data_IF_419547487638
#
_entry.id   IF_419547487638
#
_cell.length_a   1.000
_cell.length_b   1.000
_cell.length_c   1.000
_cell.angle_alpha   90.00
_cell.angle_beta   90.00
_cell.angle_gamma   90.00
#
_symmetry.space_group_name_H-M   'P 1'
#
loop_
_entity.id
_entity.type
_entity.pdbx_description
1 polymer ?
#
# COMPACT_ATOMS: atom_id res chain seq x y z
N UNK A 1 19.87 -44.08 22.15
CA UNK A 1 20.28 -43.60 20.53
C UNK A 1 18.37 -43.49 20.33
N UNK A 2 17.71 -43.30 20.32
CA UNK A 2 16.26 -43.13 20.24
C UNK A 2 15.71 -41.44 20.73
N UNK A 3 16.17 -41.59 22.27
CA UNK A 3 16.55 -40.53 22.61
C UNK A 3 16.79 -39.13 22.04
N UNK A 4 18.31 -39.59 21.99
CA UNK A 4 19.11 -38.18 21.54
C UNK A 4 18.55 -38.13 19.73
N UNK A 5 17.96 -38.97 19.32
CA UNK A 5 17.51 -38.57 17.78
C UNK A 5 16.44 -38.24 18.21
N UNK A 6 15.39 -38.21 18.95
CA UNK A 6 14.10 -37.02 19.47
C UNK A 6 14.37 -35.69 19.33
N UNK A 7 15.77 -35.84 20.30
CA UNK A 7 16.26 -34.23 20.61
C UNK A 7 16.39 -33.57 19.36
N UNK A 8 17.18 -34.36 18.43
CA UNK A 8 17.87 -33.56 17.32
C UNK A 8 16.56 -32.76 16.25
N UNK A 9 15.77 -33.69 16.23
CA UNK A 9 14.18 -33.70 15.57
C UNK A 9 13.59 -32.95 16.48
N UNK A 10 13.61 -32.46 17.23
CA UNK A 10 12.92 -31.47 18.16
C UNK A 10 13.43 -29.89 17.83
N UNK A 11 14.82 -30.00 17.68
CA UNK A 11 15.82 -28.81 17.83
C UNK A 11 15.51 -28.50 16.10
N UNK A 12 15.44 -29.27 15.37
CA UNK A 12 15.23 -29.18 13.66
C UNK A 12 13.68 -28.48 13.16
N UNK A 13 12.48 -29.58 13.93
CA UNK A 13 11.29 -28.85 14.31
C UNK A 13 11.13 -27.49 14.54
N UNK A 14 12.24 -27.18 15.71
CA UNK A 14 11.78 -25.76 16.36
C UNK A 14 12.19 -24.50 14.99
N UNK A 15 13.36 -24.82 14.76
CA UNK A 15 13.94 -23.94 13.44
C UNK A 15 12.89 -23.64 12.52
N UNK A 16 12.54 -25.32 12.06
CA UNK A 16 11.52 -24.83 10.96
C UNK A 16 10.28 -24.51 11.16
N UNK A 17 9.92 -24.82 12.37
CA UNK A 17 8.38 -24.56 12.69
C UNK A 17 8.34 -22.75 12.93
N UNK A 18 9.10 -22.36 13.43
CA UNK A 18 9.66 -21.01 13.75
C UNK A 18 9.53 -20.46 11.97
N UNK A 19 10.14 -20.99 10.35
CA UNK A 19 9.92 -20.56 10.17
C UNK A 19 8.36 -20.35 9.09
N UNK A 20 7.97 -21.93 9.05
CA UNK A 20 6.68 -21.81 8.65
C UNK A 20 5.65 -21.05 9.06
N UNK A 21 5.56 -20.90 10.11
CA UNK A 21 4.23 -20.27 11.17
C UNK A 21 4.77 -18.76 11.13
N UNK A 22 6.06 -18.12 10.55
CA UNK A 22 6.40 -16.84 9.86
C UNK A 22 5.90 -16.29 8.77
N UNK A 23 6.20 -17.69 8.02
CA UNK A 23 5.63 -17.56 6.94
C UNK A 23 4.32 -17.73 6.49
N UNK A 24 3.16 -18.62 7.35
CA UNK A 24 2.11 -18.08 7.14
C UNK A 24 1.89 -17.05 7.75
N UNK A 25 1.91 -16.47 8.72
CA UNK A 25 1.63 -15.19 9.25
C UNK A 25 1.87 -13.71 8.22
N UNK A 26 2.97 -14.19 7.41
CA UNK A 26 3.36 -12.63 6.60
C UNK A 26 2.40 -13.33 5.32
N UNK A 27 2.09 -14.42 4.62
CA UNK A 27 1.33 -15.18 3.88
C UNK A 27 -0.48 -14.44 3.70
N UNK A 28 -0.75 -14.67 5.66
CA UNK A 28 -2.00 -13.81 5.62
C UNK A 28 -2.12 -12.45 5.71
N UNK A 29 -1.24 -11.76 6.38
CA UNK A 29 -0.85 -10.46 6.39
C UNK A 29 -0.33 -9.67 5.37
N UNK A 30 1.23 -9.73 5.02
CA UNK A 30 1.15 -8.56 4.21
C UNK A 30 1.38 -9.28 2.73
N UNK A 31 0.79 -10.34 2.42
CA UNK A 31 0.69 -10.71 0.93
C UNK A 31 -0.35 -10.75 0.22
N UNK A 32 -1.45 -9.92 1.18
CA UNK A 32 -2.74 -9.54 0.87
C UNK A 32 -2.54 -8.13 0.31
N UNK A 33 -3.66 -7.44 -0.57
CA UNK A 33 -3.79 -5.97 -1.03
C UNK A 33 -5.05 -5.42 0.33
N UNK A 34 -5.69 -6.11 0.19
CA UNK A 34 -6.86 -5.30 1.56
C UNK A 34 -6.34 -5.02 2.98
N UNK A 35 -5.39 -5.86 3.50
CA UNK A 35 -4.36 -4.71 4.70
C UNK A 35 -4.13 -3.80 4.58
N UNK A 36 -3.45 -3.58 3.09
CA UNK A 36 -2.85 -2.00 2.58
C UNK A 36 -3.58 -1.57 2.56
N UNK A 37 -4.52 -1.66 1.69
CA UNK A 37 -6.07 -0.60 1.23
C UNK A 37 -6.79 -0.56 2.65
N UNK A 38 -7.11 -0.80 4.03
CA UNK A 38 -7.43 -0.39 5.29
C UNK A 38 -6.35 0.34 5.72
N UNK A 39 -4.95 0.01 5.84
CA UNK A 39 -3.77 1.09 6.29
C UNK A 39 -3.95 2.49 5.66
N UNK A 40 -3.93 2.21 4.06
CA UNK A 40 -4.03 3.80 3.47
C UNK A 40 -5.38 4.60 4.19
N UNK A 41 -6.11 4.32 4.09
CA UNK A 41 -7.69 4.57 4.51
C UNK A 41 -7.61 5.16 6.04
N UNK A 42 -7.28 4.40 7.05
CA UNK A 42 -6.74 4.35 8.44
C UNK A 42 -5.97 5.35 8.85
N UNK A 43 -4.31 5.56 7.71
CA UNK A 43 -3.74 6.74 8.07
C UNK A 43 -3.77 7.87 6.55
N UNK A 44 -5.64 8.01 6.69
CA UNK A 44 -6.08 9.18 5.39
C UNK A 44 -5.49 10.09 4.78
N UNK A 45 -4.26 8.60 3.88
CA UNK A 45 -3.63 8.99 3.02
C UNK A 45 -4.17 9.70 2.21
N UNK A 46 -5.37 9.32 1.20
CA UNK A 46 -6.14 9.98 -0.41
C UNK A 46 -6.45 11.37 0.40
N UNK A 47 -7.26 11.82 1.96
CA UNK A 47 -7.15 13.61 2.38
C UNK A 47 -5.85 14.44 1.72
N UNK A 48 -4.54 13.74 2.06
CA UNK A 48 -3.42 14.19 2.39
C UNK A 48 -2.57 14.14 1.48
N UNK A 49 -2.72 13.48 -0.15
CA UNK A 49 -2.04 13.10 -0.66
C UNK A 49 -1.95 13.84 -1.93
N UNK A 50 -3.04 14.57 -1.90
CA UNK A 50 -3.18 15.64 -3.13
C UNK A 50 -2.43 16.96 -2.66
N UNK A 51 -3.19 17.57 -1.30
CA UNK A 51 -2.00 18.44 -0.79
C UNK A 51 -0.63 18.47 -0.60
N UNK A 52 0.44 17.30 -0.93
CA UNK A 52 1.55 17.24 -0.73
C UNK A 52 1.82 17.13 -2.28
N UNK A 53 0.83 16.53 -3.31
CA UNK A 53 1.31 16.36 -4.62
C UNK A 53 1.77 18.00 -5.40
N UNK A 54 0.57 18.51 -4.93
CA UNK A 54 0.16 20.07 -5.38
C UNK A 54 1.19 21.04 -4.76
N UNK A 55 2.32 20.60 -4.14
CA UNK A 55 2.92 21.16 -3.24
C UNK A 55 4.40 20.59 -4.10
N UNK A 56 4.84 19.54 -3.95
CA UNK A 56 5.55 18.97 -4.51
C UNK A 56 5.74 19.60 -6.37
N UNK A 57 4.51 19.62 -6.58
CA UNK A 57 4.58 19.74 -8.30
C UNK A 57 4.94 21.36 -8.72
N UNK A 58 4.46 22.12 -7.38
CA UNK A 58 4.02 23.93 -7.60
C UNK A 58 5.90 24.29 -7.01
N UNK A 59 6.34 23.42 -6.05
CA UNK A 59 7.65 23.62 -5.66
C UNK A 59 8.87 23.12 -6.76
N UNK A 60 8.62 22.00 -7.12
CA UNK A 60 9.98 21.16 -8.23
C UNK A 60 9.57 21.53 -9.72
N UNK A 61 8.30 22.12 -10.09
CA UNK A 61 7.58 22.51 -11.51
C UNK A 61 8.10 23.12 -12.05
N UNK A 62 8.91 22.71 -13.24
CA UNK A 62 9.14 23.14 -14.60
C UNK A 62 7.99 23.76 -15.26
N UNK A 63 6.73 24.44 -14.46
CA UNK A 63 5.42 25.15 -14.76
C UNK A 63 6.52 26.52 -14.88
N UNK A 64 7.11 26.26 -16.08
CA UNK A 64 7.52 28.06 -16.71
C UNK A 64 6.43 28.25 -16.86
N UNK A 65 5.39 29.42 -16.00
CA UNK A 65 4.47 30.10 -15.92
C UNK A 65 4.28 30.86 -17.36
N UNK A 66 5.16 30.73 -18.49
CA UNK A 66 5.36 31.93 -19.47
C UNK A 66 3.89 31.76 -20.15
N UNK A 67 2.66 30.62 -20.66
CA UNK A 67 1.71 30.77 -20.64
C UNK A 67 0.89 31.10 -19.56
N UNK A 68 0.77 31.13 -18.22
CA UNK A 68 0.04 31.47 -17.32
C UNK A 68 0.36 32.95 -16.57
N UNK A 69 1.58 33.28 -16.99
CA UNK A 69 2.61 34.59 -16.04
C UNK A 69 1.65 35.35 -15.79
N UNK A 70 0.50 35.71 -16.32
CA UNK A 70 -0.27 36.67 -16.67
C UNK A 70 -1.74 36.70 -16.10
N UNK A 71 -1.78 35.41 -15.77
CA UNK A 71 -2.98 35.11 -14.77
C UNK A 71 -2.35 35.03 -13.48
N UNK A 72 -2.97 35.65 -12.39
CA UNK A 72 -2.82 35.66 -11.04
C UNK A 72 -3.24 34.87 -10.10
N UNK A 73 -3.03 33.64 -10.45
CA UNK A 73 -3.38 32.38 -9.89
C UNK A 73 -2.58 32.12 -8.64
N UNK A 74 -2.92 32.30 -7.20
CA UNK A 74 -2.22 31.82 -6.16
C UNK A 74 -2.07 30.52 -6.17
N UNK A 75 -1.10 29.93 -5.91
CA UNK A 75 -0.93 28.41 -4.70
C UNK A 75 -2.09 27.34 -4.46
N UNK A 76 -2.75 28.55 -3.20
CA UNK A 76 -3.88 28.05 -2.40
C UNK A 76 -4.96 27.87 -3.70
N UNK A 77 -5.24 28.86 -4.73
CA UNK A 77 -6.36 28.72 -5.29
C UNK A 77 -6.26 27.39 -6.75
N UNK A 78 -5.12 27.21 -6.70
CA UNK A 78 -4.51 25.61 -7.83
C UNK A 78 -4.69 24.49 -6.88
N UNK A 79 -4.63 24.78 -5.80
CA UNK A 79 -4.42 23.51 -4.60
C UNK A 79 -6.12 23.19 -4.63
N UNK A 80 -6.87 24.42 -4.36
CA UNK A 80 -8.65 24.43 -4.43
C UNK A 80 -9.12 24.08 -5.57
N UNK A 81 -8.76 24.50 -6.75
CA UNK A 81 -8.93 23.80 -7.93
C UNK A 81 -8.58 22.31 -8.10
N UNK A 82 -7.71 22.11 -7.75
CA UNK A 82 -7.14 21.06 -7.79
C UNK A 82 -7.96 19.78 -6.60
N UNK A 83 -8.66 19.94 -5.91
CA UNK A 83 -9.00 19.21 -4.97
C UNK A 83 -10.47 19.25 -5.07
N UNK A 84 -11.13 20.66 -5.95
CA UNK A 84 -12.85 19.93 -6.62
C UNK A 84 -12.89 18.83 -7.42
N UNK A 85 -11.92 19.17 -8.24
CA UNK A 85 -11.70 18.04 -9.45
C UNK A 85 -11.31 16.81 -8.66
N UNK A 86 -10.35 16.83 -8.38
CA UNK A 86 -9.41 15.55 -8.11
C UNK A 86 -9.97 15.04 -6.33
N UNK A 87 -11.06 14.22 -6.05
CA UNK A 87 -11.78 13.70 -5.29
C UNK A 87 -11.20 12.75 -4.22
N UNK A 88 -10.36 12.51 -2.98
CA UNK A 88 -9.95 11.78 -2.33
C UNK A 88 -10.76 10.52 -2.32
N UNK A 89 -12.00 10.12 -2.93
CA UNK A 89 -12.75 9.16 -3.43
C UNK A 89 -12.12 8.42 -4.61
N UNK A 90 -12.27 9.61 -5.42
CA UNK A 90 -11.47 8.92 -6.84
C UNK A 90 -9.84 8.73 -6.54
N UNK A 91 -9.25 9.53 -5.47
CA UNK A 91 -7.64 8.84 -5.66
C UNK A 91 -7.49 7.48 -4.93
N UNK A 92 -8.07 7.21 -3.78
CA UNK A 92 -8.83 6.02 -3.07
C UNK A 92 -9.01 4.52 -4.21
N UNK A 93 -9.98 5.10 -5.05
CA UNK A 93 -9.93 3.94 -6.31
C UNK A 93 -9.24 3.83 -6.82
N UNK A 94 -8.48 4.94 -7.39
CA UNK A 94 -7.26 4.45 -8.49
C UNK A 94 -6.05 3.50 -7.56
N UNK A 95 -5.83 4.82 -6.04
CA UNK A 95 -4.99 3.93 -5.60
C UNK A 95 -4.62 2.44 -5.35
N UNK A 96 -6.27 1.79 -4.79
CA UNK A 96 -6.46 1.07 -4.66
C UNK A 96 -6.94 -0.01 -5.31
N UNK A 97 -6.79 0.29 -6.95
CA UNK A 97 -6.79 -0.30 -7.99
C UNK A 97 -5.27 -0.67 -8.47
N UNK A 98 -4.31 0.48 -8.54
CA UNK A 98 -3.17 0.08 -8.56
C UNK A 98 -2.39 -0.92 -7.59
N UNK A 99 -2.68 -1.15 -6.42
CA UNK A 99 -2.40 -1.81 -5.49
C UNK A 99 -2.63 -2.91 -5.40
N UNK A 100 -3.60 -2.93 -6.35
CA UNK A 100 -4.79 -4.93 -6.30
C UNK A 100 -3.81 -5.52 -7.96
N UNK A 101 -3.76 -4.73 -8.63
CA UNK A 101 -2.92 -4.69 -9.84
C UNK A 101 -1.17 -4.94 -9.29
N UNK A 102 -0.23 -4.44 -8.36
CA UNK A 102 0.70 -4.49 -8.14
C UNK A 102 1.13 -6.23 -6.93
N UNK A 103 -0.31 -6.33 -6.23
CA UNK A 103 -0.49 -7.84 -5.35
C UNK A 103 -0.60 -8.70 -6.58
N UNK A 104 -1.57 -8.85 -7.70
CA UNK A 104 -1.66 -9.69 -8.65
C UNK A 104 -0.36 -9.89 -9.53
N UNK A 105 0.38 -8.57 -9.82
CA UNK A 105 2.01 -8.93 -10.62
C UNK A 105 2.84 -9.90 -9.29
N UNK A 106 3.04 -9.23 -8.19
CA UNK A 106 3.88 -10.04 -7.31
C UNK A 106 3.42 -11.57 -7.14
N UNK A 107 2.17 -11.79 -6.99
CA UNK A 107 1.97 -13.29 -6.37
C UNK A 107 2.22 -13.67 -8.07
N UNK A 108 2.10 -13.75 -8.83
CA UNK A 108 2.22 -14.18 -10.34
C UNK A 108 1.14 -14.68 -10.93
N UNK A 109 0.09 -13.83 -10.92
CA UNK A 109 -1.37 -14.57 -10.84
C UNK A 109 -2.07 -13.38 -12.43
N UNK A 110 -1.21 -12.74 -12.73
CA UNK A 110 -1.11 -12.04 -13.93
C UNK A 110 0.58 -11.43 -14.32
N UNK A 111 0.78 -11.23 -15.57
CA UNK A 111 1.96 -11.06 -15.97
C UNK A 111 1.87 -9.27 -16.55
N UNK A 112 3.39 -8.59 -16.71
CA UNK A 112 3.22 -7.03 -16.91
C UNK A 112 2.54 -7.10 -18.31
N UNK A 113 2.98 -7.76 -19.22
CA UNK A 113 2.10 -7.78 -20.81
C UNK A 113 0.62 -8.23 -20.90
N UNK A 114 -0.02 -8.49 -19.66
CA UNK A 114 -1.61 -9.13 -19.51
C UNK A 114 -1.99 -8.06 -18.26
N UNK A 115 -1.61 -7.54 -17.73
CA UNK A 115 -1.87 -6.06 -17.07
C UNK A 115 -2.11 -4.86 -17.84
N UNK A 116 -2.88 -4.83 -17.36
CA UNK A 116 -3.95 -3.08 -17.38
C UNK A 116 -4.37 -2.74 -16.77
N UNK A 117 -3.97 -1.10 -16.85
CA UNK A 117 -5.12 -0.29 -15.49
C UNK A 117 -5.24 1.47 -15.80
N UNK A 118 -6.63 1.32 -16.38
CA UNK A 118 -6.73 1.81 -16.82
C UNK A 118 -7.61 3.36 -16.12
N UNK A 119 -6.97 4.68 -16.24
CA UNK A 119 -7.19 5.31 -15.07
C UNK A 119 -8.12 6.45 -15.85
N UNK A 120 -9.77 6.40 -15.98
CA UNK A 120 -10.54 7.13 -16.21
C UNK A 120 -10.27 8.68 -16.20
N UNK A 121 -10.39 9.41 -16.85
CA UNK A 121 -9.60 11.31 -16.79
C UNK A 121 -11.02 11.98 -17.14
N UNK A 122 -12.25 11.11 -18.28
CA UNK A 122 -13.23 11.96 -18.85
C UNK A 122 -14.00 12.54 -17.59
N UNK A 123 -14.39 12.45 -16.09
CA UNK A 123 -15.01 13.11 -15.13
C UNK A 123 -14.10 14.27 -14.88
N UNK A 124 -13.14 14.06 -14.54
CA UNK A 124 -11.91 15.11 -14.38
C UNK A 124 -11.80 15.90 -15.20
N UNK A 125 -11.64 15.66 -16.57
CA UNK A 125 -11.84 16.29 -17.61
C UNK A 125 -12.90 17.61 -18.31
N UNK A 126 -14.16 16.99 -17.78
CA UNK A 126 -15.16 16.92 -17.75
C UNK A 126 -15.32 18.52 -16.73
N UNK A 127 -15.01 18.09 -15.72
CA UNK A 127 -15.35 19.20 -14.36
C UNK A 127 -14.30 20.17 -14.63
N UNK A 128 -12.93 19.87 -15.16
CA UNK A 128 -11.58 21.19 -14.97
C UNK A 128 -12.23 22.89 -15.24
N UNK A 129 -12.81 22.16 -16.22
CA UNK A 129 -13.11 23.59 -16.75
C UNK A 129 -14.07 24.16 -16.36
N UNK A 130 -15.13 23.98 -15.93
CA UNK A 130 -16.08 24.87 -14.78
C UNK A 130 -15.50 25.44 -13.87
N UNK A 131 -14.77 24.61 -12.92
CA UNK A 131 -13.94 24.86 -11.67
C UNK A 131 -12.75 26.21 -12.09
N UNK A 132 -12.20 26.25 -13.24
CA UNK A 132 -11.15 26.87 -13.91
C UNK A 132 -11.85 28.12 -13.74
N UNK A 133 -13.23 28.10 -14.69
CA UNK A 133 -14.09 29.21 -15.27
C UNK A 133 -14.82 29.33 -13.66
N UNK A 134 -15.46 29.39 -12.61
CA UNK A 134 -15.57 29.51 -11.72
C UNK A 134 -14.39 30.62 -10.77
N UNK A 135 -13.52 29.84 -10.42
CA UNK A 135 -12.38 30.59 -10.35
C UNK A 135 -11.91 32.28 -10.27
N UNK A 136 -12.19 32.04 -12.21
CA UNK A 136 -11.86 32.96 -12.18
C UNK A 136 -12.73 34.06 -12.52
N UNK A 137 -14.40 33.49 -12.98
CA UNK A 137 -15.23 34.40 -12.66
C UNK A 137 -15.31 35.20 -11.29
N UNK A 138 -15.02 34.63 -10.40
CA UNK A 138 -14.67 35.05 -8.93
C UNK A 138 -13.35 35.97 -8.90
N UNK A 139 -12.95 36.39 -9.48
CA UNK A 139 -11.75 36.90 -9.47
C UNK A 139 -11.93 37.93 -10.30
N UNK A 140 -12.82 38.02 -11.75
CA UNK A 140 -12.62 39.56 -12.14
C UNK A 140 -14.14 39.93 -11.35
N UNK A 141 -15.01 39.27 -10.49
CA UNK A 141 -15.95 39.90 -9.55
C UNK A 141 -15.51 40.65 -8.71
N UNK A 142 -14.56 40.35 -7.86
CA UNK A 142 -13.21 40.77 -6.96
C UNK A 142 -12.87 41.64 -7.63
N UNK A 143 -12.51 42.16 -8.79
CA UNK A 143 -11.81 43.23 -9.64
C UNK A 143 -12.55 44.83 -9.11
N UNK A 144 -11.81 45.96 -8.91
CA UNK A 144 -12.51 47.06 -8.78
C UNK A 144 -12.76 47.84 -10.15
N UNK A 145 -14.32 48.12 -10.28
CA UNK A 145 -15.11 48.89 -11.19
C UNK A 145 -13.88 49.67 -11.71
N UNK A 146 -13.56 49.96 -13.55
CA UNK A 146 -13.23 50.43 -13.85
C UNK A 146 -13.43 51.81 -14.29
N UNK A 147 -12.25 52.99 -14.37
CA UNK A 147 -12.85 54.36 -14.63
C UNK A 147 -12.83 54.06 -15.82
N UNK A 148 -13.48 55.40 -16.47
CA UNK A 148 -13.37 55.63 -17.79
C UNK A 148 -12.33 55.73 -18.42
N UNK A 149 -10.98 56.13 -17.79
CA UNK A 149 -9.37 56.08 -18.48
C UNK A 149 -9.40 54.95 -18.91
N UNK A 150 -9.42 53.63 -17.43
CA UNK A 150 -9.12 52.49 -17.79
C UNK A 150 -9.74 51.46 -18.73
N UNK A 151 -10.93 52.30 -19.00
CA UNK A 151 -11.86 51.33 -19.93
C UNK A 151 -11.76 51.41 -21.50
N UNK A 152 -10.88 52.54 -21.88
CA UNK A 152 -10.19 52.53 -23.29
C UNK A 152 -9.14 51.98 -23.25
N UNK A 153 -8.15 51.17 -22.26
CA UNK A 153 -7.45 50.38 -22.45
C UNK A 153 -7.86 48.75 -22.40
N UNK A 154 -8.62 48.55 -21.76
CA UNK A 154 -9.51 47.54 -21.62
C UNK A 154 -9.82 46.79 -23.03
N UNK A 155 -9.48 47.77 -24.02
CA UNK A 155 -9.70 46.86 -25.20
C UNK A 155 -8.75 46.33 -25.36
N UNK A 156 -7.59 46.65 -25.24
CA UNK A 156 -6.17 46.19 -25.60
C UNK A 156 -6.51 44.54 -24.90
N UNK A 157 -6.93 43.87 -23.78
CA UNK A 157 -7.05 42.78 -22.96
C UNK A 157 -8.18 42.43 -23.82
N UNK A 158 -8.74 42.24 -24.81
CA UNK A 158 -9.96 41.80 -25.04
C UNK A 158 -9.59 39.68 -25.58
N UNK A 159 -8.47 40.05 -25.74
CA UNK A 159 -7.45 37.81 -25.62
C UNK A 159 -6.65 37.92 -24.01
N UNK A 160 -7.36 37.06 -23.22
CA UNK A 160 -6.89 36.99 -21.77
C UNK A 160 -5.25 36.13 -22.09
N UNK A 161 -4.38 36.16 -23.13
CA UNK A 161 -3.30 35.95 -23.47
C UNK A 161 -2.24 37.05 -22.57
N UNK A 162 -2.89 38.55 -22.30
CA UNK A 162 -2.07 39.39 -22.15
C UNK A 162 -2.31 39.44 -20.27
N UNK A 163 -3.13 38.69 -20.00
CA UNK A 163 -3.47 38.27 -18.22
C UNK A 163 -4.63 38.93 -18.25
N UNK A 164 -5.18 38.79 -17.03
CA UNK A 164 -6.44 39.32 -16.26
C UNK A 164 -6.35 41.23 -16.26
N UNK A 165 -7.46 41.85 -16.69
CA UNK A 165 -7.42 42.72 -16.76
C UNK A 165 -7.20 43.73 -15.16
N UNK A 166 -6.76 44.72 -15.02
CA UNK A 166 -6.77 45.36 -13.74
C UNK A 166 -8.05 45.92 -13.13
N UNK A 167 -8.98 45.69 -13.41
CA UNK A 167 -10.00 46.39 -13.34
C UNK A 167 -11.21 45.46 -13.89
N UNK A 168 -12.48 45.87 -13.61
CA UNK A 168 -13.87 44.73 -14.46
C UNK A 168 -14.84 46.45 -14.63
N UNK A 169 -15.04 46.64 -16.00
CA UNK A 169 -16.39 47.16 -16.30
C UNK A 169 -17.31 46.92 -15.49
N UNK A 170 -18.09 48.34 -15.45
CA UNK A 170 -19.40 48.22 -14.64
C UNK A 170 -20.67 46.94 -14.65
N UNK A 171 -21.03 47.31 -16.56
CA UNK A 171 -22.07 46.62 -17.40
C UNK A 171 -21.53 45.21 -18.12
N UNK A 172 -20.37 44.75 -17.95
CA UNK A 172 -20.07 43.67 -18.34
C UNK A 172 -20.62 42.66 -16.79
N UNK A 173 -20.89 41.04 -17.33
CA UNK A 173 -20.66 40.39 -17.09
C UNK A 173 -19.81 39.29 -17.00
N UNK A 174 -18.85 38.80 -15.95
CA UNK A 174 -17.44 38.66 -15.73
C UNK A 174 -18.11 37.23 -16.33
N UNK A 175 -19.00 36.00 -16.34
CA UNK A 175 -19.15 34.97 -17.37
C UNK A 175 -18.63 34.86 -18.63
N UNK A 176 -19.43 36.13 -19.46
CA UNK A 176 -19.31 36.58 -20.42
C UNK A 176 -17.70 36.54 -20.83
N UNK A 177 -17.06 37.45 -20.49
CA UNK A 177 -15.47 37.42 -20.15
C UNK A 177 -14.43 36.16 -20.37
N UNK A 178 -14.67 35.17 -19.62
CA UNK A 178 -14.16 33.95 -18.85
C UNK A 178 -14.49 32.95 -20.21
N UNK A 179 -15.75 32.63 -20.86
CA UNK A 179 -16.09 32.15 -21.40
C UNK A 179 -15.52 32.35 -22.73
N UNK A 180 -15.47 33.92 -23.63
CA UNK A 180 -14.79 34.08 -24.75
C UNK A 180 -13.14 33.88 -24.71
N UNK A 181 -12.97 34.30 -23.64
CA UNK A 181 -11.33 34.88 -23.75
C UNK A 181 -10.23 33.05 -23.54
N UNK A 182 -11.37 32.32 -22.64
CA UNK A 182 -10.65 31.32 -22.07
C UNK A 182 -10.95 29.60 -23.13
N UNK A 183 -10.76 29.69 -23.94
CA UNK A 183 -10.35 27.99 -24.41
C UNK A 183 -9.91 27.27 -24.06
N UNK A 184 -10.38 26.67 -22.61
CA UNK A 184 -10.02 25.82 -21.88
C UNK A 184 -10.51 24.66 -22.12
N UNK A 185 -11.63 24.36 -23.28
CA UNK A 185 -11.88 22.88 -24.22
C UNK A 185 -11.04 22.92 -24.89
N UNK A 186 -10.27 23.74 -25.53
CA UNK A 186 -9.09 23.25 -26.19
C UNK A 186 -8.04 22.76 -25.55
N UNK A 187 -7.42 23.06 -24.13
CA UNK A 187 -6.23 22.35 -23.52
C UNK A 187 -6.64 21.18 -22.90
N UNK A 188 -8.37 21.18 -23.00
CA UNK A 188 -8.80 19.54 -22.39
C UNK A 188 -8.64 19.13 -23.45
N UNK A 189 -8.63 19.23 -24.58
CA UNK A 189 -8.83 18.38 -25.72
C UNK A 189 -7.39 17.53 -25.34
N UNK A 190 -6.16 18.05 -25.40
CA UNK A 190 -5.45 17.65 -24.74
C UNK A 190 -4.84 16.45 -24.03
N UNK A 191 -5.73 16.60 -23.39
CA UNK A 191 -5.91 15.44 -22.05
C UNK A 191 -6.90 14.33 -22.49
N UNK A 192 -6.17 12.88 -22.83
CA UNK A 192 -6.97 11.81 -23.12
C UNK A 192 -7.56 11.72 -22.23
N UNK A 193 -9.28 11.12 -22.81
CA UNK A 193 -10.04 10.05 -21.96
C UNK A 193 -9.49 9.41 -20.99
N UNK A 194 -8.38 9.02 -21.09
CA UNK A 194 -8.14 7.81 -20.17
C UNK A 194 -6.54 7.38 -20.22
N UNK A 195 -5.76 7.30 -19.53
CA UNK A 195 -4.37 6.59 -19.17
C UNK A 195 -4.49 5.32 -18.80
N UNK A 196 -3.75 4.52 -19.53
CA UNK A 196 -3.12 2.95 -19.10
C UNK A 196 -1.71 3.25 -18.65
N UNK A 197 -1.79 3.04 -17.57
CA UNK A 197 -0.74 3.61 -16.46
C UNK A 197 0.69 2.37 -17.02
N UNK A 198 -0.30 1.26 -17.50
CA UNK A 198 0.59 0.27 -17.80
C UNK A 198 1.55 0.50 -18.83
N UNK A 199 1.01 0.56 -19.64
CA UNK A 199 1.58 0.92 -21.14
C UNK A 199 2.53 2.41 -20.86
N UNK A 200 2.09 3.21 -20.45
CA UNK A 200 3.15 4.64 -19.76
C UNK A 200 4.53 3.72 -19.09
N UNK A 201 4.38 3.25 -18.05
CA UNK A 201 5.57 2.67 -17.65
C UNK A 201 6.11 2.12 -18.71
N UNK A 202 5.47 1.23 -19.56
CA UNK A 202 6.26 0.54 -20.36
C UNK A 202 6.99 0.88 -21.24
N UNK A 203 6.38 2.22 -21.88
CA UNK A 203 6.73 2.99 -22.67
C UNK A 203 8.11 4.03 -22.17
N UNK A 204 8.52 4.17 -21.29
CA UNK A 204 9.24 5.00 -20.39
C UNK A 204 11.09 4.84 -20.72
N UNK A 205 11.36 5.44 -21.57
CA UNK A 205 12.81 5.05 -21.81
C UNK A 205 13.58 4.29 -20.73
N UNK A 206 14.31 3.20 -21.11
CA UNK A 206 15.62 2.36 -20.32
C UNK A 206 16.78 3.58 -20.06
N UNK A 207 16.52 5.24 -20.13
CA UNK A 207 17.91 5.49 -19.67
C UNK A 207 17.19 6.19 -18.43
N UNK A 208 16.34 6.53 -18.01
CA UNK A 208 15.56 6.80 -16.98
C UNK A 208 16.68 6.46 -15.54
N UNK A 209 17.02 6.89 -14.66
CA UNK A 209 17.48 6.70 -13.32
C UNK A 209 17.22 5.99 -12.48
N UNK A 210 15.92 5.38 -13.09
CA UNK A 210 15.46 3.67 -12.26
C UNK A 210 15.83 2.48 -13.04
N UNK A 211 16.82 1.99 -12.78
CA UNK A 211 16.77 0.72 -13.95
C UNK A 211 15.46 -0.21 -14.17
N UNK A 212 15.36 -0.66 -15.23
CA UNK A 212 14.21 -1.72 -15.43
C UNK A 212 13.53 -1.79 -14.68
N UNK A 213 12.37 -1.21 -14.46
CA UNK A 213 11.33 -1.58 -13.44
C UNK A 213 10.54 -3.05 -13.67
N UNK A 214 10.93 -3.26 -14.85
CA UNK A 214 10.36 -4.51 -15.20
C UNK A 214 11.25 -5.69 -14.72
N UNK A 215 12.92 -5.59 -15.09
CA UNK A 215 13.21 -6.42 -14.49
C UNK A 215 13.42 -6.49 -12.82
N UNK A 216 13.00 -5.14 -12.00
CA UNK A 216 12.82 -5.07 -10.45
C UNK A 216 11.08 -6.14 -10.09
N UNK A 217 10.33 -5.51 -10.86
CA UNK A 217 8.92 -6.53 -10.71
C UNK A 217 9.48 -7.94 -10.79
N UNK A 218 9.93 -8.62 -11.94
CA UNK A 218 10.13 -9.90 -12.52
C UNK A 218 11.25 -10.27 -11.33
N UNK A 219 12.00 -9.84 -10.54
CA UNK A 219 13.18 -10.32 -9.32
C UNK A 219 12.18 -10.68 -8.10
N UNK A 220 11.66 -9.43 -7.62
CA UNK A 220 10.59 -9.46 -6.81
C UNK A 220 9.57 -10.51 -6.83
N UNK A 221 8.95 -10.71 -8.21
CA UNK A 221 7.71 -11.82 -8.61
C UNK A 221 8.88 -13.33 -8.42
N UNK A 222 10.31 -13.51 -8.79
CA UNK A 222 10.72 -14.40 -8.64
C UNK A 222 11.32 -14.74 -7.28
N UNK A 223 11.35 -13.67 -6.62
CA UNK A 223 11.69 -14.45 -5.16
C UNK A 223 10.56 -14.49 -4.21
N UNK A 224 8.85 -13.71 -4.63
CA UNK A 224 7.85 -14.34 -3.87
C UNK A 224 7.43 -15.49 -3.98
N UNK A 225 7.59 -15.99 -5.38
CA UNK A 225 7.49 -17.15 -5.66
C UNK A 225 8.26 -18.46 -5.35
N UNK A 226 9.50 -18.43 -5.72
CA UNK A 226 10.45 -19.22 -4.97
C UNK A 226 10.35 -18.64 -3.11
N UNK A 227 9.88 -17.73 -2.58
CA UNK A 227 9.74 -18.03 -1.12
C UNK A 227 8.40 -18.91 -0.65
N UNK A 228 7.48 -18.07 -1.28
CA UNK A 228 6.16 -19.64 -1.36
C UNK A 228 6.24 -21.04 -1.54
N UNK A 229 7.29 -21.04 -2.79
CA UNK A 229 7.71 -22.50 -2.64
C UNK A 229 8.93 -23.22 -1.51
N UNK A 230 9.43 -22.23 -1.08
CA UNK A 230 9.96 -23.16 0.37
C UNK A 230 9.37 -22.76 1.08
N UNK A 231 8.63 -22.26 0.90
CA UNK A 231 7.48 -22.30 2.60
C UNK A 231 6.67 -23.25 2.27
N UNK A 232 6.10 -23.70 1.09
CA UNK A 232 5.48 -24.74 1.69
C UNK A 232 6.30 -26.26 1.18
N UNK A 233 7.33 -26.34 0.81
CA UNK A 233 8.30 -27.56 1.33
C UNK A 233 8.78 -27.19 3.21
N UNK A 234 8.72 -26.18 2.93
CA UNK A 234 9.50 -26.45 4.49
C UNK A 234 8.12 -26.58 5.72
N UNK A 235 6.88 -26.42 5.23
CA UNK A 235 6.08 -26.97 5.82
C UNK A 235 5.99 -28.51 5.85
N UNK A 236 5.53 -28.88 4.64
CA UNK A 236 5.82 -30.15 4.20
C UNK A 236 7.05 -31.47 4.94
N UNK A 237 8.25 -30.53 5.14
CA UNK A 237 9.51 -30.92 5.91
C UNK A 237 9.49 -31.06 7.84
N UNK A 238 8.41 -30.20 7.69
CA UNK A 238 7.95 -29.81 9.72
C UNK A 238 6.71 -31.15 9.79
N UNK A 239 5.88 -30.90 8.80
CA UNK A 239 4.62 -32.00 9.26
C UNK A 239 5.48 -33.82 9.57
N UNK A 240 6.45 -33.95 8.58
CA UNK A 240 7.00 -34.92 8.42
C UNK A 240 8.14 -35.15 9.33
N UNK A 241 8.82 -34.36 9.81
CA UNK A 241 9.55 -34.38 11.46
C UNK A 241 8.47 -34.27 12.49
N UNK A 242 7.36 -33.90 12.56
CA UNK A 242 6.51 -34.28 13.48
C UNK A 242 5.89 -35.53 13.40
N UNK A 243 5.66 -36.03 12.21
CA UNK A 243 5.28 -37.47 12.20
C UNK A 243 6.50 -38.08 12.64
N UNK A 244 7.67 -38.24 12.10
CA UNK A 244 8.16 -39.10 12.35
C UNK A 244 8.73 -39.17 13.83
N UNK A 245 8.79 -38.01 14.75
CA UNK A 245 9.16 -38.01 16.16
C UNK A 245 7.52 -38.98 16.96
N UNK A 246 6.75 -38.53 16.10
CA UNK A 246 5.34 -39.49 16.51
C UNK A 246 5.60 -41.25 16.69
N UNK A 247 6.22 -41.34 15.42
CA UNK A 247 6.42 -42.39 15.20
C UNK A 247 7.68 -43.17 16.14
N UNK A 248 8.53 -42.54 16.40
CA UNK A 248 9.70 -43.03 17.32
C UNK A 248 9.30 -43.64 18.29
N UNK A 249 8.18 -43.06 18.84
CA UNK A 249 7.75 -43.21 20.12
C UNK A 249 6.38 -43.59 20.06
N UNK A 250 5.76 -44.31 19.08
CA UNK A 250 4.94 -45.36 18.99
C UNK A 250 4.56 -46.34 20.14
N UNK A 251 5.44 -47.11 20.17
CA UNK A 251 5.57 -48.07 21.57
C UNK A 251 4.92 -47.46 22.91
N UNK A 252 4.69 -46.32 23.33
CA UNK A 252 3.40 -45.42 24.19
C UNK A 252 3.44 -44.17 23.27
N UNK A 253 2.14 -44.27 23.50
CA UNK A 253 1.38 -42.91 22.86
C UNK A 253 1.55 -42.15 23.78
N UNK A 254 1.57 -42.17 24.92
CA UNK A 254 2.19 -40.90 26.30
C UNK A 254 3.27 -40.43 26.31
N UNK A 255 4.15 -41.28 25.89
CA UNK A 255 5.43 -40.82 25.30
C UNK A 255 5.18 -39.89 23.70
N UNK A 256 4.72 -40.13 23.04
CA UNK A 256 4.88 -40.11 21.73
C UNK A 256 3.79 -38.57 21.82
N UNK A 257 2.77 -38.41 23.10
CA UNK A 257 1.99 -36.98 22.52
C UNK A 257 2.82 -35.90 23.30
N UNK A 258 3.93 -36.61 24.58
CA UNK A 258 4.58 -35.69 25.19
C UNK A 258 5.56 -34.61 24.53
N UNK A 259 6.10 -35.72 23.25
CA UNK A 259 7.41 -35.51 22.58
C UNK A 259 6.74 -34.43 21.21
N UNK A 260 6.05 -34.65 20.96
CA UNK A 260 4.91 -33.93 20.07
C UNK A 260 4.67 -32.60 20.90
N UNK A 261 4.14 -32.74 21.89
CA UNK A 261 3.66 -31.34 22.31
C UNK A 261 4.60 -30.28 22.84
N UNK A 262 5.96 -31.20 22.83
CA UNK A 262 7.18 -30.36 23.46
C UNK A 262 7.25 -29.75 21.90
N UNK A 263 7.61 -30.67 20.62
CA UNK A 263 8.30 -30.21 19.65
C UNK A 263 7.19 -29.22 18.83
N UNK A 264 6.04 -29.03 18.89
CA UNK A 264 4.97 -27.34 18.37
C UNK A 264 4.86 -26.51 19.50
N UNK A 265 5.35 -26.96 20.85
CA UNK A 265 5.16 -25.50 21.96
C UNK A 265 6.48 -24.76 21.97
N UNK A 266 7.66 -25.35 21.67
CA UNK A 266 8.55 -24.36 21.73
C UNK A 266 8.97 -23.42 20.71
N UNK A 267 8.25 -23.78 19.20
CA UNK A 267 7.87 -22.53 18.16
C UNK A 267 7.24 -21.77 18.50
N UNK A 268 6.17 -22.35 18.85
CA UNK A 268 4.98 -21.86 19.19
C UNK A 268 4.79 -20.12 20.50
N UNK A 269 5.50 -21.23 21.61
CA UNK A 269 6.07 -19.77 22.17
C UNK A 269 7.21 -18.78 22.11
N UNK A 270 8.07 -19.40 21.39
CA UNK A 270 9.01 -19.05 20.69
C UNK A 270 9.01 -17.17 20.01
N UNK A 271 7.65 -17.95 19.39
CA UNK A 271 6.82 -16.68 18.22
C UNK A 271 6.27 -16.01 19.12
N UNK A 272 5.28 -16.58 20.15
CA UNK A 272 4.87 -15.58 20.74
C UNK A 272 5.38 -14.67 21.78
N UNK A 273 6.18 -14.97 22.62
CA UNK A 273 7.40 -14.19 22.96
C UNK A 273 8.03 -13.06 22.25
N UNK A 274 9.02 -13.61 21.20
CA UNK A 274 9.26 -12.93 20.09
C UNK A 274 8.03 -12.07 19.42
N UNK A 275 7.36 -12.49 19.49
CA UNK A 275 6.00 -10.55 18.69
C UNK A 275 6.14 -9.63 19.62
N UNK A 276 6.08 -10.37 20.78
CA UNK A 276 5.85 -9.52 21.92
C UNK A 276 6.40 -8.30 22.16
N UNK A 277 8.02 -8.88 22.23
CA UNK A 277 9.14 -8.22 22.17
C UNK A 277 9.33 -7.15 20.60
N UNK A 278 9.04 -7.98 20.00
CA UNK A 278 9.19 -7.27 18.14
C UNK A 278 8.21 -5.79 18.06
N UNK A 279 6.93 -6.51 18.62
CA UNK A 279 5.92 -5.10 19.31
C UNK A 279 6.52 -3.91 19.91
N UNK A 280 7.68 -3.87 20.67
CA UNK A 280 8.12 -2.98 21.48
C UNK A 280 9.09 -2.61 20.47
N UNK A 281 10.01 -3.16 19.85
CA UNK A 281 10.93 -2.79 18.83
C UNK A 281 10.70 -1.92 17.75
N UNK A 282 9.81 -2.64 17.24
CA UNK A 282 8.94 -2.12 16.03
C UNK A 282 8.75 -0.56 16.26
N UNK A 283 7.97 -0.25 17.69
CA UNK A 283 7.77 1.06 17.94
C UNK A 283 8.86 1.84 17.68
N UNK A 284 10.03 1.46 18.83
CA UNK A 284 11.24 2.21 18.60
C UNK A 284 12.13 2.45 17.25
N UNK A 285 12.13 1.32 16.53
CA UNK A 285 13.00 1.54 14.98
C UNK A 285 11.79 2.45 14.16
N UNK A 286 11.14 1.86 13.92
CA UNK A 286 10.00 3.15 12.76
C UNK A 286 9.52 4.67 13.81
N UNK A 287 9.96 5.13 15.18
CA UNK A 287 9.76 6.50 15.53
C UNK A 287 10.79 6.84 15.84
N UNK A 288 12.66 6.05 15.60
CA UNK A 288 13.50 6.57 15.63
C UNK A 288 14.02 6.63 13.91
N UNK A 289 13.78 6.32 12.98
CA UNK A 289 13.81 6.75 11.40
C UNK A 289 12.36 7.80 11.50
N UNK A 290 13.72 9.02 11.54
CA UNK A 290 13.04 9.92 10.69
C UNK A 290 12.76 9.61 9.02
N UNK A 291 11.42 8.91 9.02
CA UNK A 291 10.89 9.27 7.36
C UNK A 291 10.38 10.56 7.26
N UNK A 292 10.95 10.75 6.86
CA UNK A 292 11.20 12.76 5.94
C UNK A 292 9.80 13.60 6.84
N UNK A 293 10.34 14.48 7.36
CA UNK A 293 9.58 15.65 8.07
C UNK A 293 8.52 16.05 6.87
N UNK A 294 7.98 15.38 5.63
CA UNK A 294 7.18 15.95 4.99
C UNK A 294 5.57 15.17 5.58
N UNK A 295 4.58 15.54 5.23
CA UNK A 295 3.75 14.73 5.43
C UNK A 295 3.14 13.22 4.37
N UNK A 296 3.76 13.06 3.70
CA UNK A 296 4.09 11.58 2.87
C UNK A 296 4.20 10.65 3.66
N UNK A 297 5.83 11.41 4.37
CA UNK A 297 6.83 10.89 5.33
C UNK A 297 5.94 9.98 6.51
N UNK A 298 5.38 10.84 7.39
CA UNK A 298 4.49 10.41 8.32
C UNK A 298 3.42 9.60 8.25
N UNK A 299 2.76 9.85 6.92
CA UNK A 299 1.66 9.43 6.16
C UNK A 299 1.81 7.89 6.23
N UNK A 300 3.35 7.45 5.13
CA UNK A 300 3.77 6.23 5.20
C UNK A 300 4.37 5.52 6.35
N UNK A 301 5.04 6.16 7.76
CA UNK A 301 4.84 5.75 9.02
C UNK A 301 3.83 5.05 9.36
N UNK A 302 2.24 5.66 9.13
CA UNK A 302 1.72 5.65 9.99
C UNK A 302 1.03 3.84 9.34
N UNK A 303 1.14 4.08 8.05
CA UNK A 303 0.80 2.87 7.02
C UNK A 303 1.85 1.87 7.51
N UNK A 304 2.78 1.65 7.47
CA UNK A 304 3.99 0.68 8.24
C UNK A 304 3.87 0.23 9.51
N UNK A 305 4.04 1.07 10.19
CA UNK A 305 2.91 0.66 11.83
C UNK A 305 1.78 0.11 12.06
N UNK A 306 0.52 0.32 11.11
CA UNK A 306 -0.25 -0.31 10.95
C UNK A 306 -0.11 -2.08 10.49
N UNK A 307 0.60 -1.70 9.08
CA UNK A 307 1.12 -3.24 8.89
C UNK A 307 1.30 -4.07 9.76
N UNK A 308 2.82 -3.52 10.31
CA UNK A 308 3.73 -4.65 11.55
C UNK A 308 2.41 -4.53 12.20
N UNK A 309 1.64 -4.17 13.39
CA UNK A 309 1.20 -4.21 14.30
C UNK A 309 0.10 -5.46 13.46
N UNK A 310 -0.34 -5.16 13.02
CA UNK A 310 -1.66 -6.43 12.25
C UNK A 310 -0.48 -8.11 11.84
N UNK A 311 0.63 -7.58 11.30
CA UNK A 311 1.45 -8.48 11.41
C UNK A 311 1.76 -9.45 12.51
N UNK A 312 2.24 -8.59 12.98
CA UNK A 312 2.54 -9.25 15.13
C UNK A 312 1.05 -9.85 15.50
N UNK A 313 -0.18 -9.08 15.21
CA UNK A 313 -1.36 -9.39 15.74
C UNK A 313 -1.48 -11.22 15.54
N UNK A 314 -1.48 -11.37 13.63
CA UNK A 314 -1.73 -12.47 12.87
C UNK A 314 -0.15 -13.61 13.55
N UNK A 315 0.72 -13.25 13.63
CA UNK A 315 1.77 -14.31 14.55
C UNK A 315 0.80 -14.63 16.02
N UNK A 316 0.73 -13.90 16.93
CA UNK A 316 -0.08 -14.48 18.37
C UNK A 316 -0.92 -14.67 18.01
N UNK A 317 -1.92 -15.19 17.27
CA UNK A 317 -3.05 -15.81 17.09
C UNK A 317 -2.38 -17.12 16.53
N UNK A 318 -1.21 -17.07 15.62
CA UNK A 318 -1.32 -18.33 15.05
C UNK A 318 -0.40 -18.91 16.45
N UNK A 319 0.34 -18.18 16.83
CA UNK A 319 1.01 -18.55 18.15
C UNK A 319 0.68 -19.15 19.13
N UNK A 320 -0.94 -18.37 19.38
CA UNK A 320 -1.54 -18.77 20.23
C UNK A 320 -2.60 -20.06 20.26
N UNK A 321 -2.74 -20.29 19.15
CA UNK A 321 -3.57 -21.82 18.51
C UNK A 321 -2.43 -22.75 18.08
N UNK A 322 -1.38 -22.83 18.15
CA UNK A 322 -0.52 -23.39 18.30
C UNK A 322 0.13 -24.02 19.91
N UNK A 323 0.20 -22.86 20.82
CA UNK A 323 0.19 -23.52 21.96
C UNK A 323 -1.06 -23.95 22.61
N UNK A 324 -2.48 -23.51 22.12
CA UNK A 324 -3.60 -24.90 22.39
C UNK A 324 -3.58 -26.21 21.83
N UNK A 325 -2.91 -26.32 21.00
CA UNK A 325 -2.47 -27.61 20.01
C UNK A 325 -1.41 -28.08 21.17
N UNK A 326 -0.97 -27.75 21.51
CA UNK A 326 0.28 -28.40 22.37
C UNK A 326 -0.06 -28.40 23.89
N UNK A 327 -1.00 -27.72 24.72
CA UNK A 327 -1.40 -28.29 25.68
C UNK A 327 -2.45 -29.45 25.36
N UNK A 328 -3.47 -29.32 24.32
CA UNK A 328 -4.21 -30.43 24.41
C UNK A 328 -3.40 -31.66 24.55
N UNK A 329 -2.52 -31.83 23.30
CA UNK A 329 -2.07 -32.78 23.04
C UNK A 329 -1.25 -33.35 24.66
N UNK A 330 -0.42 -32.19 25.60
CA UNK A 330 -0.05 -32.27 26.40
C UNK A 330 -1.15 -33.27 27.54
N UNK A 331 -2.43 -32.33 27.77
CA UNK A 331 -3.27 -33.07 28.82
C UNK A 331 -3.56 -34.74 28.19
N UNK A 332 -3.66 -34.98 26.88
CA UNK A 332 -4.18 -36.69 26.27
C UNK A 332 -3.50 -37.59 26.66
N UNK A 333 -1.78 -37.14 27.56
CA UNK A 333 -1.45 -37.86 28.07
C UNK A 333 -1.42 -38.14 29.27
N UNK A 334 -2.18 -37.64 29.72
CA UNK A 334 -3.15 -37.93 31.06
C UNK A 334 -4.17 -38.73 31.53
N UNK A 335 -4.90 -38.55 30.08
CA UNK A 335 -6.50 -39.57 30.33
C UNK A 335 -5.96 -40.47 29.46
N UNK A 336 -4.84 -40.78 29.00
CA UNK A 336 -4.87 -42.14 28.10
C UNK A 336 -4.33 -42.79 28.89
N UNK A 337 -5.13 -44.00 29.24
CA UNK A 337 -4.98 -45.14 30.23
C UNK A 337 -2.57 -46.05 29.94
N UNK A 338 -2.40 -45.90 30.90
CA UNK A 338 -0.52 -46.80 29.90
C UNK A 338 -1.69 -48.31 29.61
N UNK A 339 -1.23 -48.82 28.42
CA UNK A 339 -1.21 -49.72 27.82
C UNK A 339 -1.11 -50.98 28.62
N UNK A 340 -2.08 -51.77 29.27
CA UNK A 340 -1.31 -52.71 30.26
C UNK A 340 -0.60 -53.83 29.56
N UNK A 341 1.01 -54.35 29.99
CA UNK A 341 1.47 -54.76 28.82
C UNK A 341 0.85 -56.46 29.23
N UNK A 342 0.04 -56.84 28.27
CA UNK A 342 -0.32 -58.36 28.51
C UNK A 342 0.76 -58.95 28.36
N UNK A 343 0.45 -59.16 30.05
CA UNK A 343 2.04 -60.65 30.64
C UNK A 343 1.24 -61.74 29.89
N UNK A 344 2.45 -61.73 29.04
CA UNK A 344 2.60 -62.92 28.24
C UNK A 344 3.00 -64.30 29.18
N UNK A 345 2.13 -64.87 29.83
CA UNK A 345 2.25 -65.95 30.62
C UNK A 345 3.15 -67.17 30.05
N UNK A 346 4.43 -67.27 29.92
CA UNK A 346 5.44 -68.72 29.84
C UNK A 346 4.84 -69.76 29.51
#
# INVERSE_FOLDING_TARGET
MRRFLGIIIIILSFVLGLVVLLGWSVRLSILKSEPWKQALVQAKIYDNLLSDLTAQVLENGEFKTENLANLPITTTEITQALNSVVTPAFLQTQAEAILDLTFELLLSRTTLNQASLIIPLQDLKNRAPIVVQEILVEKIRKLPICTEAKLKEFAKYQNLDAGLPPCRPQDLDPQKIVGESLKIEEITKQVPDSIDLIKEIQKAPANSENPNFSQTIAQVQKFARQALQYHVLATLVWVVLLLGLFALFLPSLRRSFRWFSIAVFLPTFGLLVGSFVARDQIGKVVFSQEFSANLAGKSLELVIQNLASQLITQIQIVAGLGLVVSVVAFAIQFVWPPLKKSASKP
#
